data_IF_154353183901
#
_entry.id   IF_154353183901
#
_cell.length_a   1.000
_cell.length_b   1.000
_cell.length_c   1.000
_cell.angle_alpha   90.00
_cell.angle_beta   90.00
_cell.angle_gamma   90.00
#
_symmetry.space_group_name_H-M   'P 1'
#
loop_
_entity.id
_entity.type
_entity.pdbx_description
1 polymer ?
#
# COMPACT_ATOMS: atom_id res chain seq x y z
N UNK A 1 -9.11 -1.54 11.19
CA UNK A 1 -7.71 -1.22 10.39
C UNK A 1 -6.68 -1.27 10.67
N UNK A 2 -5.45 -2.09 10.27
CA UNK A 2 -4.20 -2.16 10.70
C UNK A 2 -3.34 -1.29 9.96
N UNK A 3 -2.51 -0.23 11.51
CA UNK A 3 -2.13 1.10 11.35
C UNK A 3 -0.71 1.32 10.28
N UNK A 4 -0.29 -0.25 9.34
CA UNK A 4 0.45 -0.61 9.08
C UNK A 4 0.19 -0.51 7.03
N UNK A 5 -1.25 -1.17 7.17
CA UNK A 5 -1.98 -0.82 5.95
C UNK A 5 -2.82 0.79 5.48
N UNK A 6 -2.85 1.46 6.63
CA UNK A 6 -3.06 2.82 6.21
C UNK A 6 -1.86 3.48 5.76
N UNK A 7 -0.86 3.38 6.68
CA UNK A 7 0.83 3.73 5.80
C UNK A 7 1.02 3.64 4.43
N UNK A 8 0.76 2.43 4.02
CA UNK A 8 0.78 1.70 2.86
C UNK A 8 0.48 2.46 1.67
N UNK A 9 -1.41 2.45 2.10
CA UNK A 9 -2.32 3.37 1.36
C UNK A 9 -2.35 5.20 1.05
N UNK A 10 -1.60 5.46 2.25
CA UNK A 10 -0.87 6.78 2.64
C UNK A 10 0.54 7.31 1.32
N UNK A 11 1.10 6.39 1.46
CA UNK A 11 2.83 6.55 0.98
C UNK A 11 2.22 6.00 -0.68
N UNK A 12 0.95 5.32 -0.95
CA UNK A 12 0.49 5.24 -2.52
C UNK A 12 0.01 6.21 -2.96
N UNK A 13 -0.83 6.49 -2.25
CA UNK A 13 -2.14 7.90 -2.89
C UNK A 13 -0.26 9.00 -2.97
N UNK A 14 0.79 9.34 -2.20
CA UNK A 14 1.52 10.24 -2.03
C UNK A 14 2.16 10.26 -3.18
N UNK A 15 2.78 8.81 -3.50
CA UNK A 15 3.17 8.30 -5.24
C UNK A 15 2.53 8.69 -6.07
N UNK A 16 0.95 8.68 -6.13
CA UNK A 16 0.33 8.77 -6.74
C UNK A 16 0.40 10.56 -7.36
N UNK A 17 -0.01 11.18 -6.17
CA UNK A 17 -0.20 12.39 -6.29
C UNK A 17 1.64 13.39 -7.03
N UNK A 18 2.63 12.98 -6.75
CA UNK A 18 3.78 13.26 -7.41
C UNK A 18 3.74 12.58 -8.43
N UNK A 19 3.45 11.63 -9.09
CA UNK A 19 3.50 11.74 -10.32
C UNK A 19 2.63 12.53 -11.57
N UNK A 20 1.38 12.85 -11.04
CA UNK A 20 0.57 14.10 -10.85
C UNK A 20 1.53 15.32 -11.27
N UNK A 21 1.69 15.60 -10.21
CA UNK A 21 2.70 16.79 -10.02
C UNK A 21 3.77 17.00 -11.31
N UNK A 22 4.50 15.52 -11.50
CA UNK A 22 5.75 15.58 -12.47
C UNK A 22 5.03 15.80 -13.87
N UNK A 23 4.19 15.61 -14.26
CA UNK A 23 3.32 15.39 -15.35
C UNK A 23 2.79 17.21 -15.58
N UNK A 24 2.45 17.40 -14.37
CA UNK A 24 1.77 19.19 -14.13
C UNK A 24 3.62 19.75 -14.83
N UNK A 25 4.18 19.70 -14.03
CA UNK A 25 5.71 20.44 -14.24
C UNK A 25 6.30 19.95 -15.97
N UNK A 26 5.99 18.89 -15.96
CA UNK A 26 6.16 18.27 -18.02
C UNK A 26 5.79 19.58 -18.66
N UNK A 27 4.64 20.00 -18.41
CA UNK A 27 3.88 20.66 -18.82
C UNK A 27 3.86 22.76 -18.69
N UNK A 28 5.16 22.23 -18.05
CA UNK A 28 5.94 23.89 -17.51
C UNK A 28 7.56 23.93 -18.55
N UNK A 29 7.66 22.67 -19.10
CA UNK A 29 8.70 22.79 -20.38
C UNK A 29 10.12 22.94 -19.39
N UNK A 30 10.18 22.35 -17.78
CA UNK A 30 10.82 22.40 -17.06
C UNK A 30 12.21 21.07 -17.03
N UNK A 31 13.40 21.36 -17.10
CA UNK A 31 14.60 20.61 -17.30
C UNK A 31 14.31 19.27 -15.88
N UNK A 32 13.35 19.63 -14.95
CA UNK A 32 13.82 18.96 -13.61
C UNK A 32 12.32 18.04 -13.87
N UNK A 33 11.62 17.77 -14.70
CA UNK A 33 10.52 16.83 -15.09
C UNK A 33 10.99 15.15 -15.21
N UNK A 34 11.57 15.03 -15.72
CA UNK A 34 12.39 13.81 -16.01
C UNK A 34 12.50 13.39 -14.82
N UNK A 35 13.74 13.86 -14.02
CA UNK A 35 13.50 13.62 -12.58
C UNK A 35 12.66 13.58 -11.48
N UNK A 36 11.93 14.29 -11.33
CA UNK A 36 10.11 13.90 -10.80
C UNK A 36 9.38 12.92 -11.23
N UNK A 37 9.77 12.70 -12.59
CA UNK A 37 8.94 11.56 -13.05
C UNK A 37 9.50 9.68 -12.64
N UNK A 38 11.10 10.04 -12.60
CA UNK A 38 11.52 9.20 -12.22
C UNK A 38 10.64 8.88 -10.29
N UNK A 39 11.62 9.86 -10.11
CA UNK A 39 11.07 10.10 -8.45
C UNK A 39 9.84 9.53 -7.98
N UNK A 40 9.17 9.92 -8.72
CA UNK A 40 7.30 9.31 -8.49
C UNK A 40 7.24 7.90 -8.87
N UNK A 41 7.71 7.36 -10.05
CA UNK A 41 7.49 6.35 -10.35
C UNK A 41 8.25 5.01 -9.48
N UNK A 42 9.09 5.56 -8.61
CA UNK A 42 10.74 4.48 -7.74
C UNK A 42 9.41 4.80 -6.24
N UNK A 43 9.04 6.15 -5.75
CA UNK A 43 8.03 6.08 -4.50
C UNK A 43 6.60 5.39 -4.56
N UNK A 44 5.97 5.33 -5.87
CA UNK A 44 4.93 4.63 -6.71
C UNK A 44 5.07 2.78 -6.29
N UNK A 45 5.98 2.87 -6.64
CA UNK A 45 7.04 1.17 -6.77
C UNK A 45 7.04 0.77 -5.54
N UNK A 46 8.12 1.65 -4.36
CA UNK A 46 7.51 1.53 -2.92
C UNK A 46 6.80 1.31 -2.55
N UNK A 47 5.58 2.05 -2.85
CA UNK A 47 4.52 1.99 -2.06
C UNK A 47 3.37 1.21 -2.17
N UNK A 48 3.59 -0.04 -3.85
CA UNK A 48 3.19 -0.50 -4.10
C UNK A 48 3.44 -1.86 -3.39
N UNK A 49 4.84 -2.41 -2.94
CA UNK A 49 5.21 -3.17 -2.68
C UNK A 49 5.08 -3.32 -1.38
N UNK A 50 4.91 -2.22 -0.53
CA UNK A 50 4.49 -1.85 0.56
C UNK A 50 2.97 -2.34 0.93
N UNK A 51 1.89 -2.14 -0.17
CA UNK A 51 0.86 -2.13 0.17
C UNK A 51 1.01 -3.93 0.16
N UNK A 52 1.27 -4.63 -1.19
CA UNK A 52 1.20 -6.04 -1.64
C UNK A 52 1.69 -6.82 -0.41
N UNK A 53 3.08 -6.25 0.55
CA UNK A 53 3.30 -7.06 1.64
C UNK A 53 2.34 -6.78 2.53
N UNK A 54 1.49 -5.25 3.09
CA UNK A 54 0.74 -5.24 4.00
C UNK A 54 -0.65 -5.95 3.92
N UNK A 55 -0.68 -6.74 2.19
CA UNK A 55 -2.15 -7.59 2.27
C UNK A 55 -2.02 -8.60 2.17
N UNK A 56 -1.09 -9.35 2.13
CA UNK A 56 -0.20 -10.39 2.48
C UNK A 56 -0.22 -11.31 4.19
N UNK A 57 0.30 -10.07 4.50
CA UNK A 57 0.31 -10.60 5.92
C UNK A 57 -0.94 -9.93 6.58
N UNK A 58 -1.65 -8.97 5.98
CA UNK A 58 -3.16 -9.20 6.05
C UNK A 58 -3.84 -10.54 6.75
N UNK A 59 -3.91 -11.21 5.22
CA UNK A 59 -4.70 -12.36 4.85
C UNK A 59 -3.97 -13.46 6.21
N UNK A 60 -3.06 -13.47 6.11
CA UNK A 60 -2.20 -14.86 7.28
C UNK A 60 -2.66 -14.57 8.56
N UNK A 61 -2.67 -13.15 8.61
CA UNK A 61 -3.08 -12.76 10.27
C UNK A 61 -4.70 -12.97 10.47
N UNK A 62 -5.76 -12.87 9.38
CA UNK A 62 -6.75 -13.03 9.32
C UNK A 62 -7.43 -14.77 9.31
N UNK A 63 -6.88 -15.33 8.83
CA UNK A 63 -7.12 -16.73 8.62
C UNK A 63 -7.16 -17.66 10.16
N UNK A 64 -5.30 -17.03 10.65
CA UNK A 64 -4.96 -17.74 11.88
C UNK A 64 -6.16 -17.26 12.83
N UNK A 65 -6.65 -16.01 12.93
CA UNK A 65 -7.78 -15.96 13.58
C UNK A 65 -8.84 -16.45 13.62
N UNK A 66 -9.56 -16.54 12.15
CA UNK A 66 -10.47 -17.67 11.67
C UNK A 66 -10.37 -18.84 12.49
N UNK A 67 -9.55 -19.51 12.14
CA UNK A 67 -9.26 -20.95 12.49
C UNK A 67 -9.09 -21.31 14.02
N UNK A 68 -8.88 -19.84 14.57
CA UNK A 68 -9.58 -20.15 16.34
C UNK A 68 -10.58 -19.94 16.08
N UNK A 69 -11.36 -19.29 15.94
CA UNK A 69 -12.92 -18.91 16.27
C UNK A 69 -13.45 -20.22 15.72
N UNK A 70 -13.11 -21.08 14.87
CA UNK A 70 -13.71 -21.90 14.52
C UNK A 70 -13.53 -23.22 15.37
N UNK A 71 -11.71 -23.52 16.05
CA UNK A 71 -12.06 -24.31 16.93
C UNK A 71 -12.65 -24.13 17.94
N UNK A 72 -12.93 -22.84 18.83
CA UNK A 72 -13.53 -22.59 20.07
C UNK A 72 -14.99 -23.22 20.30
N UNK A 73 -15.84 -22.56 18.61
CA UNK A 73 -17.25 -23.35 18.45
C UNK A 73 -17.34 -24.87 18.57
N UNK A 74 -16.17 -25.00 18.02
CA UNK A 74 -16.55 -26.64 17.83
C UNK A 74 -16.69 -27.37 19.37
N UNK A 75 -15.45 -26.84 20.91
CA UNK A 75 -15.40 -26.88 21.93
C UNK A 75 -16.78 -26.60 22.85
N UNK A 76 -17.50 -25.34 22.02
CA UNK A 76 -18.61 -25.19 22.97
C UNK A 76 -19.94 -25.88 22.77
N UNK A 77 -19.79 -26.98 22.14
CA UNK A 77 -21.14 -27.68 21.65
C UNK A 77 -21.36 -29.21 21.65
N UNK A 78 -19.86 -29.44 22.55
CA UNK A 78 -20.11 -30.84 22.81
C UNK A 78 -20.46 -30.95 24.42
#
# INVERSE_FOLDING_TARGET
MNKYLKRGILITMLGILMGMLGMYLKRLENDFYGITLTLGVLVFGVGFVTIVYSLIRKIERQSILESREEQQQSSESD
#
